data_IF_935673296500
#
_entry.id   IF_935673296500
#
_cell.length_a   1.000
_cell.length_b   1.000
_cell.length_c   1.000
_cell.angle_alpha   90.00
_cell.angle_beta   90.00
_cell.angle_gamma   90.00
#
_symmetry.space_group_name_H-M   'P 1'
#
loop_
_entity.id
_entity.type
_entity.pdbx_description
1 polymer ?
#
# COMPACT_ATOMS: atom_id res chain seq x y z
N UNK A 1 -45.43 -10.63 0.44
CA UNK A 1 -44.68 -9.86 -0.02
C UNK A 1 -43.43 -10.02 1.10
N UNK A 2 -42.70 -10.68 1.06
CA UNK A 2 -41.80 -10.98 2.74
C UNK A 2 -40.97 -9.17 2.23
N UNK A 3 -41.20 -8.25 3.59
CA UNK A 3 -40.17 -7.40 3.63
C UNK A 3 -39.14 -7.40 4.71
N UNK A 4 -38.06 -8.31 3.48
CA UNK A 4 -36.84 -8.22 4.25
C UNK A 4 -35.91 -7.38 4.46
N UNK A 5 -36.15 -6.46 4.95
CA UNK A 5 -35.86 -5.14 5.74
C UNK A 5 -35.13 -5.21 6.53
N UNK A 6 -33.79 -4.94 6.91
CA UNK A 6 -33.19 -5.19 8.36
C UNK A 6 -32.87 -6.11 8.88
N UNK A 7 -32.18 -7.07 8.38
CA UNK A 7 -30.82 -7.92 8.93
C UNK A 7 -29.63 -7.80 8.32
N UNK A 8 -28.78 -7.89 8.66
CA UNK A 8 -27.34 -8.44 8.43
C UNK A 8 -26.38 -7.26 7.93
N UNK A 9 -26.34 -5.64 8.57
CA UNK A 9 -25.31 -5.37 8.98
C UNK A 9 -25.10 -4.38 10.20
N UNK A 10 -24.44 -5.25 10.93
CA UNK A 10 -24.28 -4.63 12.19
C UNK A 10 -22.91 -4.08 12.55
N UNK A 11 -22.35 -2.99 11.78
CA UNK A 11 -21.36 -1.98 12.17
C UNK A 11 -20.38 -2.57 13.53
N UNK A 12 -19.42 -2.99 13.58
CA UNK A 12 -18.72 -3.33 14.68
C UNK A 12 -19.44 -2.30 16.41
N UNK A 13 -20.06 -3.07 16.97
CA UNK A 13 -20.78 -2.11 17.45
C UNK A 13 -20.09 -1.38 18.59
N UNK A 14 -18.44 -1.59 18.90
CA UNK A 14 -17.46 -1.10 19.73
C UNK A 14 -17.19 -0.04 18.74
N UNK A 15 -17.31 0.21 17.78
CA UNK A 15 -16.72 1.42 16.83
C UNK A 15 -17.69 2.45 16.63
N UNK A 16 -18.98 1.99 16.70
CA UNK A 16 -20.09 2.99 16.66
C UNK A 16 -20.10 3.36 17.98
N UNK A 17 -20.07 2.82 18.64
CA UNK A 17 -20.38 3.31 20.41
C UNK A 17 -18.82 4.33 20.73
N UNK A 18 -17.48 3.82 20.16
CA UNK A 18 -16.43 4.63 20.73
C UNK A 18 -16.71 6.53 19.74
N UNK A 19 -17.07 6.07 18.83
CA UNK A 19 -17.63 7.43 18.03
C UNK A 19 -18.70 7.81 18.51
N UNK A 20 -19.45 7.52 19.05
CA UNK A 20 -20.69 8.41 19.65
C UNK A 20 -20.01 8.84 21.33
N UNK A 21 -19.18 8.05 22.11
CA UNK A 21 -18.49 8.93 23.00
C UNK A 21 -17.85 9.81 23.07
N UNK A 22 -17.12 9.98 21.60
CA UNK A 22 -16.28 11.08 21.68
C UNK A 22 -17.26 12.42 20.72
N UNK A 23 -17.98 12.15 20.41
CA UNK A 23 -18.84 13.10 19.63
C UNK A 23 -20.16 13.71 21.30
N UNK A 24 -20.24 12.65 22.18
CA UNK A 24 -20.58 13.25 23.04
C UNK A 24 -19.74 14.09 23.85
N UNK A 25 -18.69 13.77 24.19
CA UNK A 25 -17.35 14.87 24.69
C UNK A 25 -16.95 15.77 24.08
N UNK A 26 -17.65 16.31 22.80
CA UNK A 26 -17.53 17.63 22.21
C UNK A 26 -16.34 17.46 21.05
N UNK A 27 -16.19 15.93 20.31
CA UNK A 27 -15.63 15.93 19.46
C UNK A 27 -16.21 16.01 18.03
N UNK A 28 -15.82 16.12 17.35
CA UNK A 28 -15.93 16.64 15.99
C UNK A 28 -15.87 16.09 14.73
N UNK A 29 -17.16 15.18 13.63
CA UNK A 29 -15.93 14.14 12.42
C UNK A 29 -15.26 14.85 11.49
N UNK A 30 -14.89 14.50 11.32
CA UNK A 30 -13.87 15.08 9.71
C UNK A 30 -15.12 14.70 8.68
N UNK A 31 -14.59 15.02 7.59
CA UNK A 31 -14.84 14.68 6.38
C UNK A 31 -13.74 13.72 5.63
N UNK A 32 -12.74 13.39 6.36
CA UNK A 32 -11.61 12.50 5.71
C UNK A 32 -11.96 11.06 6.72
N UNK A 33 -11.36 9.87 5.86
CA UNK A 33 -11.75 8.75 6.80
C UNK A 33 -10.00 8.13 6.69
N UNK A 34 -10.13 7.37 7.84
CA UNK A 34 -8.91 6.41 7.84
C UNK A 34 -8.08 5.55 6.58
N UNK A 35 -7.12 5.76 6.06
CA UNK A 35 -7.11 4.98 5.11
C UNK A 35 -6.67 3.44 5.38
N UNK A 36 -6.36 3.44 6.71
CA UNK A 36 -6.21 1.77 7.07
C UNK A 36 -7.58 1.06 7.24
N UNK A 37 -8.36 1.37 8.10
CA UNK A 37 -9.82 1.42 8.76
C UNK A 37 -11.22 1.38 7.88
N UNK A 38 -11.06 2.83 6.98
CA UNK A 38 -12.06 3.46 6.13
C UNK A 38 -13.28 4.03 7.45
N UNK A 39 -12.86 4.06 8.27
CA UNK A 39 -13.58 4.77 9.73
C UNK A 39 -13.38 6.40 9.51
N UNK A 40 -14.31 7.01 9.94
CA UNK A 40 -14.53 8.66 9.28
C UNK A 40 -13.40 8.92 11.03
N UNK A 41 -12.86 9.54 10.27
CA UNK A 41 -11.18 10.78 11.59
C UNK A 41 -12.67 11.46 12.66
N UNK A 42 -12.10 11.55 13.56
CA UNK A 42 -12.84 12.14 14.51
C UNK A 42 -11.76 13.74 15.03
N UNK A 43 -12.14 14.59 15.19
CA UNK A 43 -10.67 15.79 16.27
C UNK A 43 -11.18 15.90 17.54
N UNK A 44 -10.61 15.75 18.37
CA UNK A 44 -10.91 15.72 19.98
C UNK A 44 -9.93 17.10 20.42
N UNK A 45 -10.34 18.20 20.91
CA UNK A 45 -9.83 19.26 21.01
C UNK A 45 -8.97 20.00 19.90
N UNK A 46 -7.58 19.83 19.62
CA UNK A 46 -7.16 19.97 18.33
C UNK A 46 -5.97 18.98 18.00
N UNK A 47 -6.52 17.71 18.30
CA UNK A 47 -5.85 16.89 17.74
C UNK A 47 -7.02 15.85 17.13
N UNK A 48 -6.75 15.02 15.94
CA UNK A 48 -7.64 13.94 15.35
C UNK A 48 -6.97 12.66 15.18
N UNK A 49 -8.23 11.81 15.81
CA UNK A 49 -7.93 10.41 15.80
C UNK A 49 -8.95 9.64 15.18
N UNK A 50 -8.31 8.34 14.85
CA UNK A 50 -8.92 7.14 14.39
C UNK A 50 -9.39 6.08 15.64
N UNK A 51 -10.82 6.70 16.10
CA UNK A 51 -11.20 5.91 17.15
C UNK A 51 -11.58 4.32 17.26
N UNK A 52 -11.42 3.81 15.48
CA UNK A 52 -11.58 2.29 15.64
C UNK A 52 -9.62 2.03 15.25
N UNK A 53 -8.95 2.45 14.85
CA UNK A 53 -7.61 1.85 14.84
C UNK A 53 -6.86 2.29 16.25
N UNK A 54 -7.27 2.95 17.16
CA UNK A 54 -7.02 3.52 18.54
C UNK A 54 -5.98 4.72 17.92
N UNK A 55 -5.54 5.18 17.38
CA UNK A 55 -4.46 5.79 16.64
C UNK A 55 -4.53 7.74 15.97
N UNK A 56 -3.88 8.58 17.06
CA UNK A 56 -3.36 10.16 16.68
C UNK A 56 -3.24 9.98 15.12
N UNK A 57 -4.04 10.85 14.53
CA UNK A 57 -3.38 10.84 12.91
C UNK A 57 -3.08 12.70 12.45
N UNK A 58 -2.10 12.50 11.96
CA UNK A 58 -1.76 13.73 11.85
C UNK A 58 -1.97 14.43 10.15
N UNK A 59 -2.46 15.34 9.97
CA UNK A 59 -3.20 15.48 8.45
C UNK A 59 -2.40 16.86 7.88
N UNK A 60 -1.45 16.67 6.65
CA UNK A 60 -0.80 17.29 5.94
C UNK A 60 -1.51 17.83 4.85
N UNK A 61 -1.39 19.38 4.27
CA UNK A 61 -2.42 19.75 3.39
C UNK A 61 -1.45 19.29 2.15
N UNK A 62 -0.19 19.22 1.82
CA UNK A 62 0.71 18.85 0.47
C UNK A 62 2.25 18.20 1.34
N UNK A 63 2.77 17.61 0.40
CA UNK A 63 3.51 16.63 0.73
C UNK A 63 4.88 17.58 1.13
N UNK A 64 5.02 19.05 1.08
CA UNK A 64 5.91 19.80 1.30
C UNK A 64 5.97 20.30 2.67
N UNK A 65 4.78 20.06 3.55
CA UNK A 65 4.64 20.53 4.73
C UNK A 65 4.80 19.12 5.81
N UNK A 66 5.30 18.27 4.89
CA UNK A 66 6.28 16.58 5.83
C UNK A 66 7.46 16.84 6.38
N UNK A 67 7.62 16.54 7.70
CA UNK A 67 8.79 16.72 8.18
C UNK A 67 9.60 15.95 6.98
N UNK A 68 10.75 16.28 6.87
CA UNK A 68 11.91 15.84 6.06
C UNK A 68 12.18 14.09 6.00
N UNK A 69 11.87 13.88 6.99
CA UNK A 69 12.28 12.26 7.47
C UNK A 69 10.67 11.46 7.12
N UNK A 70 9.39 11.93 6.70
CA UNK A 70 8.76 11.71 6.06
C UNK A 70 8.16 11.77 4.73
N UNK A 71 8.68 12.95 4.09
CA UNK A 71 9.28 12.98 2.96
C UNK A 71 10.35 12.23 1.68
N UNK A 72 11.31 11.68 2.78
CA UNK A 72 12.00 10.78 2.33
C UNK A 72 11.51 9.29 1.97
N UNK A 73 10.64 8.90 3.33
CA UNK A 73 9.48 7.50 3.24
C UNK A 73 8.68 7.43 2.04
N UNK A 74 7.72 8.80 1.20
CA UNK A 74 7.01 8.93 0.64
C UNK A 74 8.24 8.62 -0.92
N UNK A 75 9.16 9.17 -0.89
CA UNK A 75 10.00 9.51 -1.79
C UNK A 75 10.18 8.07 -2.34
N UNK A 76 10.90 6.96 -1.09
CA UNK A 76 10.88 6.02 -1.23
C UNK A 76 10.02 4.66 -1.27
N UNK A 77 8.34 5.31 -1.35
CA UNK A 77 7.45 4.41 -1.66
C UNK A 77 7.22 4.43 -3.07
N UNK A 78 6.77 5.73 -3.74
CA UNK A 78 6.36 5.39 -4.66
C UNK A 78 8.00 4.53 -5.90
N UNK A 79 7.29 3.29 -5.59
CA UNK A 79 7.78 2.56 -6.95
C UNK A 79 6.31 2.11 -7.78
N UNK A 80 6.02 3.02 -8.10
CA UNK A 80 5.00 2.53 -9.10
C UNK A 80 4.26 3.71 -9.86
N UNK A 81 4.22 3.98 -11.14
CA UNK A 81 3.98 5.13 -12.05
C UNK A 81 4.73 5.94 -12.68
N UNK A 82 5.89 5.53 -13.53
CA UNK A 82 6.44 6.16 -14.02
C UNK A 82 6.77 5.88 -15.27
N UNK A 83 5.69 6.80 -15.70
CA UNK A 83 5.08 6.83 -17.50
C UNK A 83 6.31 6.01 -18.28
N UNK A 84 7.38 4.91 -19.20
CA UNK A 84 8.10 4.71 -19.44
C UNK A 84 8.69 5.57 -20.99
N UNK A 85 9.06 6.49 -20.82
CA UNK A 85 10.30 7.24 -22.04
C UNK A 85 11.18 7.62 -22.48
N UNK A 86 12.05 6.36 -21.85
CA UNK A 86 13.48 6.20 -21.63
C UNK A 86 13.58 4.78 -22.38
N UNK A 87 14.60 4.43 -23.35
CA UNK A 87 15.11 3.24 -23.42
C UNK A 87 15.31 2.56 -22.29
N UNK A 88 16.02 2.89 -21.14
CA UNK A 88 15.88 1.67 -20.07
C UNK A 88 15.36 1.10 -19.44
N UNK A 89 13.51 1.92 -19.39
CA UNK A 89 12.39 1.59 -19.09
C UNK A 89 11.80 0.46 -19.96
N UNK A 90 11.81 0.86 -20.70
CA UNK A 90 11.76 -0.91 -21.98
C UNK A 90 12.55 -2.11 -21.38
N UNK A 91 13.64 -1.57 -21.52
CA UNK A 91 14.81 -2.88 -20.99
C UNK A 91 14.42 -3.40 -19.55
N UNK A 92 14.23 -2.55 -18.60
CA UNK A 92 13.86 -2.67 -17.16
C UNK A 92 12.39 -4.03 -17.25
N UNK A 93 11.41 -3.29 -18.36
CA UNK A 93 9.94 -4.06 -18.36
C UNK A 93 10.19 -5.56 -19.02
N UNK A 94 11.33 -5.40 -20.25
CA UNK A 94 11.54 -7.32 -20.89
C UNK A 94 12.13 -7.80 -20.10
N UNK A 95 13.08 -7.26 -19.16
CA UNK A 95 13.97 -8.09 -18.35
C UNK A 95 13.18 -8.98 -17.14
N UNK A 96 11.75 -7.66 -16.25
CA UNK A 96 11.18 -8.38 -15.22
C UNK A 96 10.15 -9.71 -16.22
N UNK A 97 9.60 -9.18 -17.53
CA UNK A 97 9.07 -10.13 -18.00
C UNK A 97 9.44 -11.38 -18.39
N UNK A 98 10.57 -11.43 -18.73
CA UNK A 98 11.87 -13.02 -18.82
C UNK A 98 12.49 -13.51 -17.28
N UNK A 99 12.19 -12.75 -16.30
CA UNK A 99 12.15 -13.27 -14.86
C UNK A 99 10.91 -14.01 -14.72
N UNK A 100 10.22 -13.31 -14.70
CA UNK A 100 8.63 -14.16 -14.54
C UNK A 100 8.44 -15.89 -15.28
N UNK A 101 9.13 -15.64 -17.26
CA UNK A 101 9.00 -16.61 -17.48
C UNK A 101 10.00 -17.94 -17.27
N UNK A 102 10.97 -17.29 -16.92
CA UNK A 102 11.57 -18.28 -16.11
C UNK A 102 11.76 -18.71 -14.98
N UNK A 103 10.74 -17.65 -14.17
CA UNK A 103 10.23 -18.45 -12.69
C UNK A 103 8.82 -19.59 -13.08
N UNK A 104 8.14 -19.39 -13.93
CA UNK A 104 7.26 -20.17 -14.06
C UNK A 104 7.53 -21.98 -14.66
N UNK A 105 9.21 -21.32 -15.15
CA UNK A 105 9.42 -22.75 -15.75
C UNK A 105 10.18 -23.18 -14.35
N UNK A 106 10.78 -23.06 -14.12
CA UNK A 106 11.76 -23.63 -12.88
C UNK A 106 10.89 -24.29 -11.66
N UNK A 107 9.45 -23.00 -11.13
CA UNK A 107 8.45 -23.88 -10.49
C UNK A 107 8.53 -25.67 -11.02
N UNK A 108 8.37 -25.43 -12.02
CA UNK A 108 7.72 -26.89 -13.37
C UNK A 108 8.88 -28.16 -13.46
N UNK A 109 9.97 -27.54 -12.79
CA UNK A 109 11.16 -28.34 -13.35
C UNK A 109 11.87 -28.89 -11.73
N UNK A 110 12.00 -30.59 -12.09
CA UNK A 110 12.25 -31.42 -11.17
C UNK A 110 13.82 -31.87 -11.76
N UNK A 111 14.06 -31.36 -12.84
CA UNK A 111 15.62 -31.64 -13.09
C UNK A 111 16.65 -31.01 -12.60
N UNK A 112 17.75 -31.47 -11.89
CA UNK A 112 18.54 -30.67 -11.26
C UNK A 112 19.59 -29.81 -12.01
N UNK A 113 20.15 -29.91 -13.16
CA UNK A 113 20.65 -29.35 -14.02
C UNK A 113 20.19 -28.73 -14.86
N UNK A 114 18.65 -28.67 -14.86
CA UNK A 114 17.83 -27.62 -15.82
C UNK A 114 17.47 -26.40 -14.44
N UNK A 115 17.54 -27.03 -13.30
CA UNK A 115 16.86 -25.97 -12.18
C UNK A 115 18.41 -25.14 -11.60
N UNK A 116 19.59 -25.57 -12.09
CA UNK A 116 20.63 -24.47 -11.50
C UNK A 116 21.27 -23.63 -12.88
N UNK A 117 20.32 -23.97 -14.21
CA UNK A 117 20.36 -23.30 -15.36
C UNK A 117 19.52 -22.05 -15.09
N UNK A 118 18.61 -22.58 -15.29
CA UNK A 118 17.47 -21.37 -15.07
C UNK A 118 17.98 -20.15 -13.54
N UNK A 119 18.35 -20.68 -12.55
CA UNK A 119 18.43 -20.46 -11.44
C UNK A 119 19.83 -18.94 -11.87
N UNK A 120 20.78 -19.49 -12.46
CA UNK A 120 21.81 -18.98 -12.92
C UNK A 120 21.01 -17.92 -14.23
N UNK A 121 20.34 -18.39 -14.86
CA UNK A 121 19.75 -17.24 -15.92
C UNK A 121 18.98 -16.12 -14.79
N UNK A 122 18.45 -16.23 -13.87
CA UNK A 122 17.47 -15.33 -13.33
C UNK A 122 18.34 -14.11 -12.45
N UNK A 123 19.33 -15.15 -11.99
CA UNK A 123 20.39 -13.96 -11.52
C UNK A 123 21.06 -13.12 -12.28
N UNK A 124 21.76 -13.67 -13.54
CA UNK A 124 22.60 -12.46 -14.41
C UNK A 124 21.19 -11.28 -15.09
N UNK A 125 19.97 -11.93 -15.09
CA UNK A 125 18.93 -10.80 -15.36
C UNK A 125 18.64 -9.82 -14.22
N UNK A 126 18.71 -10.29 -12.84
CA UNK A 126 18.58 -9.43 -11.95
C UNK A 126 19.71 -8.84 -11.24
N UNK A 127 20.58 -9.18 -11.72
CA UNK A 127 22.46 -8.22 -11.39
C UNK A 127 22.40 -7.64 -12.83
N UNK A 128 22.03 -7.40 -13.88
CA UNK A 128 21.34 -6.95 -15.02
C UNK A 128 20.67 -5.56 -15.03
N UNK A 129 19.07 -6.18 -14.27
CA UNK A 129 18.42 -5.17 -13.75
C UNK A 129 18.82 -4.16 -12.25
N UNK A 130 19.92 -4.59 -11.74
CA UNK A 130 20.42 -3.70 -10.18
C UNK A 130 21.40 -2.52 -10.90
N UNK A 131 21.79 -3.05 -11.84
CA UNK A 131 23.23 -2.00 -12.80
C UNK A 131 22.38 -0.77 -13.41
N UNK A 132 21.00 -1.02 -13.95
CA UNK A 132 20.61 -0.22 -14.35
C UNK A 132 19.61 0.57 -13.68
N UNK A 133 19.69 0.31 -12.51
CA UNK A 133 18.92 1.06 -11.68
C UNK A 133 19.70 2.18 -10.86
N UNK A 134 21.07 1.65 -10.81
CA UNK A 134 21.81 1.97 -9.79
C UNK A 134 22.75 3.25 -10.73
N UNK A 135 22.89 3.46 -12.39
CA UNK A 135 23.04 4.42 -13.09
C UNK A 135 22.10 5.93 -12.87
#
# INVERSE_FOLDING_TARGET
MNNHYFDDDKPNSKAVKALAEALGSGGTLLDISCPQCNSPLIKIDDKIYCKFCDKEVIVYKDEKELPPELQKALRGSTRELTTPSSTDSKIEETMKQKIEKLRERLERTDEPDEIIKLSEAIDRLIDTLKKIRDE
#
